data_IF_994539344187
#
_entry.id   IF_994539344187
#
_cell.length_a   1.000
_cell.length_b   1.000
_cell.length_c   1.000
_cell.angle_alpha   90.00
_cell.angle_beta   90.00
_cell.angle_gamma   90.00
#
_symmetry.space_group_name_H-M   'P 1'
#
loop_
_entity.id
_entity.type
_entity.pdbx_description
1 polymer ?
#
# COMPACT_ATOMS: atom_id res chain seq x y z
N UNK A 1 -11.76 18.34 58.15
CA UNK A 1 -11.23 17.20 58.43
C UNK A 1 -10.08 15.88 57.78
N UNK A 2 -9.37 15.80 57.68
CA UNK A 2 -8.64 15.50 56.76
C UNK A 2 -8.62 13.82 57.24
N UNK A 3 -8.58 12.97 56.00
CA UNK A 3 -7.50 11.76 55.91
C UNK A 3 -7.25 11.59 54.01
N UNK A 4 -6.72 11.71 53.56
CA UNK A 4 -5.12 10.59 53.82
C UNK A 4 -5.00 9.40 54.05
N UNK A 5 -5.13 8.88 52.71
CA UNK A 5 -4.26 7.69 51.70
C UNK A 5 -3.61 7.71 50.90
N UNK A 6 -2.46 7.30 50.84
CA UNK A 6 -1.19 7.60 50.45
C UNK A 6 -1.11 6.42 49.50
N UNK A 7 -0.64 7.01 48.20
CA UNK A 7 0.55 6.67 46.96
C UNK A 7 0.89 4.77 46.71
N UNK A 8 0.10 4.98 45.54
CA UNK A 8 1.02 3.75 44.79
C UNK A 8 0.97 4.30 43.57
N UNK A 9 1.97 4.89 43.38
CA UNK A 9 2.49 5.60 41.88
C UNK A 9 3.27 4.37 41.33
N UNK A 10 2.70 4.19 40.25
CA UNK A 10 2.86 2.97 38.87
C UNK A 10 3.08 3.68 37.89
N UNK A 11 3.99 4.10 37.34
CA UNK A 11 3.89 4.83 36.05
C UNK A 11 3.49 4.26 34.93
N UNK A 12 2.42 4.52 34.05
CA UNK A 12 2.50 4.44 32.56
C UNK A 12 2.79 5.71 31.84
N UNK A 13 3.60 5.17 31.11
CA UNK A 13 4.54 6.25 30.16
C UNK A 13 3.72 7.21 29.47
N UNK A 14 3.39 7.93 29.49
CA UNK A 14 3.17 9.29 27.84
C UNK A 14 4.29 8.64 26.95
N UNK A 15 3.71 8.19 25.96
CA UNK A 15 3.78 7.98 24.64
C UNK A 15 3.79 9.35 23.85
N UNK A 16 5.04 10.14 24.09
CA UNK A 16 5.11 11.15 23.05
C UNK A 16 5.39 11.04 21.30
N UNK A 17 4.12 11.21 20.81
CA UNK A 17 4.37 11.30 19.39
C UNK A 17 5.49 12.35 18.88
N UNK A 18 6.98 12.07 18.81
CA UNK A 18 7.99 12.59 18.04
C UNK A 18 8.61 11.33 17.41
N UNK A 19 8.29 11.01 16.35
CA UNK A 19 9.38 10.04 15.45
C UNK A 19 8.95 10.76 14.11
N UNK A 20 10.04 11.48 13.66
CA UNK A 20 10.39 12.39 12.14
C UNK A 20 10.73 10.64 11.18
N UNK A 21 10.39 10.88 9.83
CA UNK A 21 9.76 9.88 9.12
C UNK A 21 11.52 9.60 9.08
N UNK A 22 12.60 8.82 9.32
CA UNK A 22 13.70 8.50 8.76
C UNK A 22 13.47 7.73 7.42
N UNK A 23 13.87 7.77 6.63
CA UNK A 23 14.14 6.86 5.36
C UNK A 23 14.54 5.64 5.21
N UNK A 24 13.63 4.54 4.77
CA UNK A 24 14.51 3.26 4.76
C UNK A 24 15.97 3.27 3.71
N UNK A 25 16.75 3.30 4.62
CA UNK A 25 18.51 2.66 3.67
C UNK A 25 18.93 1.30 4.06
N UNK A 26 18.06 0.61 2.94
CA UNK A 26 18.49 -0.84 2.38
C UNK A 26 18.48 -1.05 1.29
N UNK A 27 19.78 -0.98 0.23
CA UNK A 27 20.37 -2.63 0.46
C UNK A 27 21.31 -2.06 -0.72
N UNK A 28 22.54 -2.64 -0.43
CA UNK A 28 23.60 -3.04 -1.28
C UNK A 28 24.57 -2.88 -0.51
N UNK A 29 25.77 -3.92 -0.63
CA UNK A 29 26.94 -3.90 0.21
C UNK A 29 27.08 -4.43 1.64
N UNK A 30 27.12 -4.91 1.99
CA UNK A 30 27.40 -6.12 2.58
C UNK A 30 27.38 -7.19 2.39
N UNK A 31 28.57 -8.21 2.56
CA UNK A 31 28.68 -9.09 2.00
C UNK A 31 30.35 -9.65 1.09
N UNK A 32 30.97 -10.03 2.05
CA UNK A 32 32.24 -10.92 1.91
C UNK A 32 33.44 -9.90 1.50
N UNK A 33 33.56 -9.87 2.85
CA UNK A 33 35.31 -10.27 3.70
C UNK A 33 35.88 -10.20 4.74
N UNK A 34 35.24 -11.01 5.65
CA UNK A 34 35.48 -11.95 6.69
C UNK A 34 35.44 -12.73 6.60
N UNK A 35 36.84 -13.76 6.36
CA UNK A 35 37.36 -15.31 6.54
C UNK A 35 37.78 -15.05 8.00
N UNK A 36 37.27 -15.63 8.73
CA UNK A 36 37.25 -15.89 10.47
C UNK A 36 38.80 -17.08 9.72
N UNK A 37 39.73 -16.87 10.56
CA UNK A 37 41.08 -17.60 11.19
C UNK A 37 41.04 -17.84 12.72
N UNK A 38 40.96 -18.70 13.30
CA UNK A 38 41.08 -19.37 14.98
C UNK A 38 42.27 -18.57 15.38
N UNK A 39 42.08 -18.82 16.64
CA UNK A 39 42.96 -17.99 17.89
C UNK A 39 44.37 -18.66 17.58
N UNK A 40 45.13 -18.11 17.06
CA UNK A 40 46.20 -18.52 17.47
C UNK A 40 47.01 -16.90 17.86
N UNK A 41 47.25 -16.52 19.14
CA UNK A 41 47.70 -15.58 20.11
C UNK A 41 49.78 -15.90 19.81
N UNK A 42 49.85 -15.11 18.86
CA UNK A 42 51.50 -15.16 18.64
C UNK A 42 51.55 -14.41 16.92
N UNK A 43 50.72 -14.13 16.26
CA UNK A 43 50.99 -13.94 14.98
C UNK A 43 50.08 -12.79 14.76
N UNK A 44 49.48 -11.89 15.42
CA UNK A 44 48.84 -11.00 15.37
C UNK A 44 49.16 -9.39 14.76
N UNK A 45 50.60 -9.37 14.77
CA UNK A 45 51.24 -7.86 14.61
C UNK A 45 51.80 -8.11 12.78
N UNK A 46 52.28 -9.06 12.49
CA UNK A 46 52.91 -9.22 10.93
C UNK A 46 51.64 -9.15 9.97
N UNK A 47 50.89 -9.65 10.09
CA UNK A 47 49.15 -9.45 9.57
C UNK A 47 48.44 -8.16 9.28
N UNK A 48 49.09 -7.17 9.89
CA UNK A 48 48.96 -6.01 9.74
C UNK A 48 49.26 -5.36 8.83
N UNK A 49 50.29 -5.83 8.02
CA UNK A 49 51.10 -4.72 7.00
C UNK A 49 51.11 -5.53 5.28
N UNK A 50 50.81 -6.59 5.84
CA UNK A 50 50.43 -6.96 4.17
C UNK A 50 49.20 -7.97 3.85
N UNK A 51 48.09 -7.91 2.89
CA UNK A 51 46.70 -7.56 2.44
C UNK A 51 46.84 -8.45 0.79
N UNK A 52 45.32 -9.41 0.26
CA UNK A 52 45.73 -10.07 -0.95
C UNK A 52 44.92 -9.14 -1.93
N UNK A 53 45.01 -8.40 -2.92
CA UNK A 53 44.48 -8.24 -3.90
C UNK A 53 44.23 -8.89 -5.10
N UNK A 54 43.45 -9.29 -5.89
CA UNK A 54 43.32 -10.75 -6.77
C UNK A 54 43.54 -11.94 -5.78
N UNK A 55 44.95 -11.67 -6.66
CA UNK A 55 45.83 -13.31 -6.55
C UNK A 55 47.02 -13.05 -6.27
N UNK A 56 47.58 -11.14 -6.16
CA UNK A 56 48.02 -10.48 -5.60
C UNK A 56 48.54 -10.13 -4.07
N UNK A 57 50.33 -10.54 -3.46
CA UNK A 57 49.89 -10.23 -2.14
C UNK A 57 50.95 -8.68 -2.40
N UNK A 58 49.97 -7.72 -1.20
CA UNK A 58 51.04 -6.51 -1.62
C UNK A 58 50.59 -5.71 0.15
N UNK A 59 51.76 -4.86 0.43
CA UNK A 59 51.93 -4.01 0.97
C UNK A 59 50.48 -3.17 1.65
N UNK A 60 50.04 -3.18 2.30
CA UNK A 60 49.08 -2.56 3.08
C UNK A 60 49.22 -1.12 3.15
N UNK A 61 50.58 -0.62 3.77
CA UNK A 61 50.63 0.50 3.80
C UNK A 61 51.28 0.89 2.75
N UNK A 62 51.42 0.58 1.91
CA UNK A 62 52.11 1.03 0.25
C UNK A 62 50.84 1.32 -0.64
N UNK A 63 50.03 0.44 -1.11
CA UNK A 63 49.01 0.23 -1.73
C UNK A 63 47.80 0.13 -1.13
N UNK A 64 46.28 0.14 -2.22
CA UNK A 64 45.06 0.13 -1.85
C UNK A 64 44.84 -0.90 -2.74
N UNK A 65 43.57 -1.77 -2.31
CA UNK A 65 42.98 -2.44 -3.29
C UNK A 65 41.46 -2.10 -3.66
N UNK A 66 41.43 -2.12 -5.19
CA UNK A 66 39.60 -1.80 -5.19
C UNK A 66 39.74 -2.74 -6.34
N UNK A 67 38.28 -3.42 -6.13
CA UNK A 67 38.28 -4.38 -7.61
C UNK A 67 39.55 -4.97 -8.57
N UNK A 68 39.82 -5.63 -7.75
CA UNK A 68 41.22 -6.68 -7.76
C UNK A 68 42.33 -5.62 -8.23
N UNK A 69 42.27 -4.33 -8.49
CA UNK A 69 43.32 -3.19 -8.99
C UNK A 69 43.84 -2.91 -7.56
N UNK A 70 45.31 -2.84 -7.97
CA UNK A 70 46.36 -2.05 -6.59
C UNK A 70 46.63 -0.74 -7.03
N UNK A 71 46.29 0.30 -6.12
CA UNK A 71 46.60 1.62 -6.56
C UNK A 71 47.40 1.74 -5.49
N UNK A 72 48.52 2.93 -5.83
CA UNK A 72 49.72 3.57 -5.01
C UNK A 72 48.83 4.58 -3.91
N UNK A 73 49.65 4.47 -2.76
CA UNK A 73 48.75 5.45 -1.46
C UNK A 73 50.58 6.54 -1.71
N UNK A 74 50.31 7.44 -2.58
CA UNK A 74 50.77 8.55 -3.50
C UNK A 74 51.01 10.05 -2.39
N UNK A 75 49.84 9.79 -1.61
CA UNK A 75 49.51 11.32 -1.02
C UNK A 75 49.01 10.68 0.28
N UNK A 76 49.17 12.26 1.50
CA UNK A 76 49.00 11.94 3.09
C UNK A 76 47.37 11.84 2.66
N UNK A 77 47.08 11.90 1.98
CA UNK A 77 45.17 12.09 2.02
C UNK A 77 44.63 10.42 2.13
N UNK A 78 43.97 10.01 3.48
CA UNK A 78 43.32 8.61 3.55
C UNK A 78 41.96 8.38 1.67
N UNK A 79 42.69 7.83 0.97
CA UNK A 79 41.69 7.70 -0.19
C UNK A 79 40.82 6.13 -0.14
N UNK A 80 39.55 6.02 -0.57
CA UNK A 80 38.96 4.97 -0.63
C UNK A 80 38.82 4.49 -2.14
N UNK A 81 38.02 3.11 -2.03
CA UNK A 81 37.74 2.67 -3.45
C UNK A 81 36.70 3.30 -3.97
N UNK A 82 36.28 3.40 -5.29
CA UNK A 82 35.17 3.56 -6.17
C UNK A 82 35.56 2.77 -7.46
N UNK A 83 35.32 1.61 -7.34
CA UNK A 83 35.08 0.34 -8.09
C UNK A 83 36.47 0.24 -8.40
N UNK A 84 37.41 -0.02 -9.92
CA UNK A 84 38.68 -0.27 -9.76
C UNK A 84 39.41 0.82 -9.40
N UNK A 85 38.91 2.42 -8.83
CA UNK A 85 39.64 3.95 -8.81
C UNK A 85 39.96 3.82 -7.08
N UNK A 86 40.40 4.83 -6.94
CA UNK A 86 40.73 5.79 -5.93
C UNK A 86 40.13 7.13 -5.91
N UNK A 87 39.31 7.25 -4.51
CA UNK A 87 38.95 8.93 -4.33
C UNK A 87 39.58 9.42 -3.14
N UNK A 88 39.18 10.81 -3.28
CA UNK A 88 39.64 11.30 -2.06
C UNK A 88 38.41 11.53 -1.04
N UNK A 89 37.99 11.13 -0.11
CA UNK A 89 36.17 11.82 0.36
C UNK A 89 36.30 12.46 0.98
N UNK A 90 37.27 13.65 1.48
CA UNK A 90 36.75 14.86 2.03
C UNK A 90 36.50 16.02 0.71
N UNK A 91 37.21 15.63 -0.77
CA UNK A 91 36.87 15.92 -1.76
C UNK A 91 36.09 15.91 -3.02
N UNK A 92 35.94 14.69 -3.01
CA UNK A 92 34.96 13.65 -4.06
C UNK A 92 33.87 12.44 -3.44
N UNK A 93 33.30 12.36 -4.25
CA UNK A 93 32.25 11.19 -3.57
C UNK A 93 32.12 10.24 -4.83
N UNK A 94 31.79 9.04 -5.04
CA UNK A 94 31.71 7.94 -5.44
C UNK A 94 29.98 7.53 -5.71
N UNK A 95 29.74 7.62 -6.71
CA UNK A 95 28.66 7.26 -7.96
C UNK A 95 28.61 6.10 -8.61
N UNK A 96 27.67 5.10 -8.35
CA UNK A 96 28.34 3.50 -9.48
C UNK A 96 29.19 3.53 -9.90
N UNK A 97 30.65 3.80 -8.55
CA UNK A 97 31.87 3.06 -9.21
C UNK A 97 32.75 4.18 -10.22
N UNK A 98 31.77 5.00 -10.30
CA UNK A 98 32.91 6.16 -10.33
C UNK A 98 32.91 7.76 -9.96
N UNK A 99 33.97 7.96 -9.69
CA UNK A 99 34.41 9.19 -9.00
C UNK A 99 34.46 10.44 -9.18
N UNK A 100 33.64 11.33 -8.58
CA UNK A 100 32.75 12.73 -9.05
C UNK A 100 33.84 13.49 -7.71
N UNK A 101 33.99 14.68 -8.64
CA UNK A 101 33.87 15.83 -7.21
C UNK A 101 32.74 16.39 -6.44
N UNK A 102 33.01 17.10 -5.47
CA UNK A 102 31.75 17.42 -4.34
C UNK A 102 31.92 19.26 -4.65
N UNK A 103 32.96 19.61 -5.48
CA UNK A 103 32.88 20.75 -5.54
C UNK A 103 31.73 21.68 -6.71
N UNK A 104 31.12 22.87 -5.70
CA UNK A 104 30.31 22.74 -6.73
C UNK A 104 28.70 22.20 -6.07
N UNK A 105 28.60 21.41 -5.18
CA UNK A 105 27.28 20.59 -4.20
C UNK A 105 27.38 21.44 -3.21
N UNK A 106 26.09 22.02 -2.68
CA UNK A 106 26.01 21.90 -1.17
C UNK A 106 25.77 20.83 -0.42
N UNK A 107 24.72 19.91 -0.97
CA UNK A 107 24.94 18.80 -0.30
C UNK A 107 24.80 17.40 -1.62
N UNK A 108 25.79 17.11 -1.53
CA UNK A 108 26.65 16.33 -2.68
C UNK A 108 25.61 15.20 -2.60
N UNK A 109 25.19 14.46 -3.49
CA UNK A 109 24.14 12.96 -3.99
C UNK A 109 24.54 12.26 -5.05
N UNK A 110 23.91 11.21 -4.78
CA UNK A 110 24.13 10.31 -6.27
C UNK A 110 22.83 9.76 -6.49
N UNK A 111 22.68 9.87 -7.87
CA UNK A 111 21.62 9.16 -8.91
C UNK A 111 22.19 8.39 -10.03
N UNK A 112 21.75 7.40 -9.74
CA UNK A 112 22.96 6.54 -10.10
C UNK A 112 24.33 6.57 -10.31
N UNK A 113 24.63 6.62 -11.53
CA UNK A 113 25.93 7.58 -12.18
C UNK A 113 26.26 8.66 -11.46
N UNK A 114 24.63 9.34 -12.10
CA UNK A 114 24.76 10.74 -11.87
C UNK A 114 24.93 11.64 -10.69
N UNK A 115 26.17 12.46 -10.27
CA UNK A 115 25.94 13.36 -9.04
C UNK A 115 25.15 14.60 -9.17
N UNK A 116 24.52 15.03 -8.05
CA UNK A 116 23.65 16.08 -7.78
C UNK A 116 23.59 16.64 -6.50
N UNK A 117 23.00 17.74 -6.57
CA UNK A 117 23.04 18.43 -5.24
C UNK A 117 21.67 18.30 -4.14
N UNK A 118 21.44 17.30 -3.69
CA UNK A 118 20.11 17.18 -2.93
C UNK A 118 19.52 18.07 -2.49
N UNK A 119 20.25 19.61 -2.12
CA UNK A 119 19.87 20.64 -1.89
C UNK A 119 18.58 20.98 -2.52
N UNK A 120 19.10 20.82 -4.31
CA UNK A 120 18.02 21.42 -5.23
C UNK A 120 17.32 20.76 -6.14
N UNK A 121 17.70 19.25 -6.22
CA UNK A 121 17.35 18.04 -7.26
C UNK A 121 16.82 16.98 -6.46
N UNK A 122 16.09 16.34 -6.76
CA UNK A 122 15.83 14.93 -6.09
C UNK A 122 15.93 13.85 -7.29
N UNK A 123 16.02 12.86 -6.92
CA UNK A 123 16.47 11.14 -7.90
C UNK A 123 14.92 10.44 -7.83
N UNK A 124 14.81 10.90 -8.81
CA UNK A 124 13.55 10.06 -9.69
C UNK A 124 13.40 9.10 -10.11
N UNK A 125 13.08 8.08 -10.36
CA UNK A 125 13.53 6.28 -10.99
C UNK A 125 14.91 6.76 -11.90
N UNK A 126 15.83 6.86 -11.05
CA UNK A 126 17.30 6.95 -11.91
C UNK A 126 17.62 8.38 -12.57
N UNK A 127 16.57 9.41 -12.43
CA UNK A 127 17.07 10.72 -13.33
C UNK A 127 16.76 11.69 -11.77
N UNK A 128 18.14 12.69 -12.04
CA UNK A 128 17.82 13.58 -11.13
C UNK A 128 16.84 14.63 -12.16
N UNK A 129 16.21 15.56 -10.90
CA UNK A 129 14.85 16.10 -11.56
C UNK A 129 15.16 17.69 -10.49
N UNK A 130 15.31 18.86 -10.83
CA UNK A 130 14.65 19.82 -10.13
C UNK A 130 13.73 20.13 -9.15
N UNK A 131 13.85 19.98 -7.77
CA UNK A 131 12.55 20.34 -6.78
C UNK A 131 11.84 21.48 -7.50
N UNK A 132 10.91 21.25 -6.87
CA UNK A 132 9.64 22.02 -7.23
C UNK A 132 8.73 23.24 -6.23
N UNK A 133 9.69 22.49 -5.06
CA UNK A 133 8.94 23.73 -3.74
C UNK A 133 10.11 22.63 -2.63
N UNK A 134 9.56 23.29 -1.29
CA UNK A 134 10.08 22.95 -0.71
C UNK A 134 9.51 21.12 -0.25
N UNK A 135 8.43 21.13 -0.53
CA UNK A 135 7.38 19.90 -0.35
C UNK A 135 7.75 18.77 -1.29
N UNK A 136 8.70 18.73 -2.55
CA UNK A 136 9.07 18.07 -3.23
C UNK A 136 9.04 16.82 -3.11
N UNK A 137 8.47 15.90 -4.10
CA UNK A 137 8.19 14.32 -3.96
C UNK A 137 8.33 14.05 -5.12
N UNK A 138 9.01 12.41 -5.52
CA UNK A 138 9.09 11.76 -7.18
C UNK A 138 7.54 10.94 -6.94
N UNK A 139 6.99 10.62 -8.57
CA UNK A 139 5.60 9.89 -8.75
C UNK A 139 6.41 9.85 -10.22
N UNK A 140 6.98 8.41 -9.82
CA UNK A 140 7.75 7.34 -11.18
C UNK A 140 8.86 8.58 -11.29
N UNK A 141 9.15 9.16 -12.49
CA UNK A 141 9.92 10.03 -13.20
C UNK A 141 9.59 11.63 -13.81
N UNK A 142 8.64 11.62 -12.43
CA UNK A 142 8.29 13.05 -12.52
C UNK A 142 8.41 13.71 -10.77
N UNK A 143 8.88 14.80 -10.62
CA UNK A 143 8.97 15.66 -9.42
C UNK A 143 7.24 16.32 -9.60
N UNK A 144 6.42 16.33 -8.13
CA UNK A 144 5.46 17.15 -8.02
C UNK A 144 4.89 17.85 -6.70
N UNK A 145 4.54 18.91 -6.32
CA UNK A 145 4.45 19.75 -4.86
C UNK A 145 3.67 18.74 -4.35
N UNK A 146 4.00 18.18 -3.54
CA UNK A 146 3.00 17.60 -1.98
C UNK A 146 2.19 18.64 -1.48
N UNK A 147 2.44 19.58 -1.62
CA UNK A 147 1.41 20.65 -0.55
C UNK A 147 0.16 20.78 -1.71
N UNK A 148 -0.31 20.66 -2.61
CA UNK A 148 -1.01 20.87 -3.82
C UNK A 148 -1.39 19.82 -4.62
N UNK A 149 -0.49 18.38 -4.47
CA UNK A 149 -0.66 17.51 -5.74
C UNK A 149 -0.50 15.99 -4.53
N UNK A 150 -0.52 14.61 -5.37
CA UNK A 150 -0.97 13.88 -4.82
C UNK A 150 -0.47 13.14 -6.24
N UNK A 151 0.21 12.02 -5.94
CA UNK A 151 0.47 10.90 -7.32
C UNK A 151 -0.39 9.93 -6.70
N UNK A 152 -1.26 9.36 -7.56
CA UNK A 152 -1.78 8.57 -7.98
C UNK A 152 -1.76 7.43 -9.07
N UNK A 153 -1.02 6.03 -8.75
CA UNK A 153 -0.86 4.91 -9.76
C UNK A 153 0.06 5.66 -10.86
N UNK A 154 1.12 5.91 -10.04
CA UNK A 154 1.87 7.11 -11.00
C UNK A 154 1.54 8.20 -11.91
N UNK A 155 0.19 8.53 -11.52
CA UNK A 155 0.13 9.98 -12.22
C UNK A 155 0.14 11.09 -11.25
N UNK A 156 0.34 12.25 -11.67
CA UNK A 156 0.68 13.24 -10.64
C UNK A 156 -0.69 14.06 -10.82
N UNK A 157 -2.03 13.75 -9.52
CA UNK A 157 -2.92 14.62 -9.40
C UNK A 157 -3.01 16.11 -8.73
N UNK A 158 -3.47 16.94 -8.97
CA UNK A 158 -4.08 18.49 -8.42
C UNK A 158 -4.88 17.78 -6.83
N UNK A 159 -4.78 17.88 -5.64
CA UNK A 159 -6.23 17.94 -4.08
C UNK A 159 -7.16 18.06 -4.62
N UNK A 160 -8.00 17.99 -4.86
CA UNK A 160 -9.30 18.23 -4.90
C UNK A 160 -10.10 19.03 -3.44
N UNK A 161 -9.37 18.48 -2.55
CA UNK A 161 -9.27 19.22 -1.47
C UNK A 161 -8.36 18.81 -0.06
N UNK A 162 -8.40 18.91 1.33
CA UNK A 162 -7.53 18.52 1.95
C UNK A 162 -7.20 17.29 2.55
N UNK A 163 -8.28 16.28 2.47
CA UNK A 163 -8.19 15.51 2.32
C UNK A 163 -8.72 14.50 1.07
N UNK A 164 -7.88 14.69 0.35
CA UNK A 164 -7.44 14.27 -1.02
C UNK A 164 -6.70 12.80 -0.74
N UNK A 165 -7.22 12.00 -1.08
CA UNK A 165 -7.04 10.67 -1.14
C UNK A 165 -6.92 10.05 -3.19
N UNK A 166 -6.57 8.65 -3.33
CA UNK A 166 -6.11 8.03 -4.74
C UNK A 166 -7.41 7.08 -4.88
N UNK A 167 -8.11 7.33 -5.69
CA UNK A 167 -9.00 6.35 -6.49
C UNK A 167 -8.27 5.88 -7.70
N UNK A 168 -7.88 4.64 -7.93
CA UNK A 168 -6.79 4.72 -9.13
C UNK A 168 -6.07 5.62 -9.30
N UNK A 169 -6.11 5.86 -10.01
CA UNK A 169 -5.17 7.13 -11.01
C UNK A 169 -6.03 8.14 -11.02
N UNK A 170 -6.62 8.66 -10.03
CA UNK A 170 -7.40 9.97 -9.98
C UNK A 170 -7.63 10.15 -8.49
N UNK A 171 -7.22 11.31 -8.19
CA UNK A 171 -7.40 11.53 -6.61
C UNK A 171 -8.65 11.98 -6.50
N UNK A 172 -9.22 12.48 -5.49
CA UNK A 172 -10.36 12.83 -4.74
C UNK A 172 -10.81 12.94 -3.02
N UNK A 173 -11.63 13.77 -2.73
CA UNK A 173 -11.47 14.40 -1.84
C UNK A 173 -12.84 13.30 -0.94
N UNK A 174 -12.30 12.46 0.41
CA UNK A 174 -13.00 11.43 0.96
C UNK A 174 -14.17 12.49 1.69
N UNK A 175 -14.34 13.32 1.83
CA UNK A 175 -15.29 14.27 2.80
C UNK A 175 -16.63 14.21 1.27
N UNK A 176 -16.65 14.41 0.27
CA UNK A 176 -17.26 14.61 -0.73
C UNK A 176 -17.64 13.51 -1.35
N UNK A 177 -16.55 12.53 -1.60
CA UNK A 177 -16.84 11.74 -2.89
C UNK A 177 -16.37 10.25 -2.05
N UNK A 178 -17.02 9.14 -2.60
CA UNK A 178 -16.25 8.16 -2.49
C UNK A 178 -15.74 7.09 -3.74
N UNK A 179 -14.81 6.33 -3.52
CA UNK A 179 -14.27 5.57 -4.77
C UNK A 179 -14.75 4.20 -4.62
N UNK A 180 -15.85 4.17 -5.75
CA UNK A 180 -16.61 3.24 -6.47
C UNK A 180 -16.14 2.02 -7.62
N UNK A 181 -15.52 1.22 -7.48
CA UNK A 181 -15.07 0.13 -8.47
C UNK A 181 -13.86 0.92 -9.37
N UNK A 182 -13.18 1.68 -8.24
CA UNK A 182 -11.89 2.34 -9.19
C UNK A 182 -12.08 3.86 -9.56
N UNK A 183 -13.43 4.65 -9.57
CA UNK A 183 -13.78 5.53 -9.51
C UNK A 183 -14.50 6.39 -8.75
N UNK A 184 -13.68 7.93 -8.68
CA UNK A 184 -14.59 8.65 -6.92
C UNK A 184 -15.72 8.78 -8.25
N UNK A 185 -17.05 8.70 -7.03
CA UNK A 185 -18.43 9.44 -7.49
C UNK A 185 -18.74 10.16 -5.94
N UNK A 186 -19.78 11.56 -6.73
CA UNK A 186 -19.99 12.52 -5.62
C UNK A 186 -20.74 11.19 -4.49
N UNK A 187 -20.68 11.51 -2.65
CA UNK A 187 -21.89 11.23 -2.25
C UNK A 187 -23.06 11.87 -2.36
N UNK A 188 -24.12 10.87 -2.19
CA UNK A 188 -25.76 11.45 -2.25
C UNK A 188 -26.15 12.12 -0.60
N UNK A 189 -25.13 11.69 0.75
CA UNK A 189 -25.08 12.27 1.84
C UNK A 189 -24.28 11.58 2.74
N UNK A 190 -24.81 11.74 4.03
CA UNK A 190 -23.79 11.02 5.24
C UNK A 190 -23.80 9.88 5.38
N UNK A 191 -24.67 9.20 5.03
CA UNK A 191 -24.90 7.26 4.56
C UNK A 191 -24.67 6.70 3.25
N UNK A 192 -23.71 7.75 2.68
CA UNK A 192 -23.58 6.93 1.21
C UNK A 192 -22.63 5.90 0.84
N UNK A 193 -23.06 4.56 0.28
CA UNK A 193 -21.74 4.00 0.06
C UNK A 193 -22.29 3.56 -1.34
N UNK A 194 -21.28 2.49 -1.75
CA UNK A 194 -21.01 2.05 -3.56
C UNK A 194 -21.93 1.08 -3.76
N UNK A 195 -22.72 1.44 -4.73
CA UNK A 195 -23.66 0.02 -5.49
C UNK A 195 -22.80 -0.28 -7.04
N UNK A 196 -22.13 -0.72 -7.54
CA UNK A 196 -20.92 -0.56 -8.53
C UNK A 196 -20.24 0.53 -8.68
N UNK A 197 -20.42 1.17 -9.46
CA UNK A 197 -20.22 2.55 -9.72
C UNK A 197 -20.68 4.19 -9.61
N UNK A 198 -22.17 3.56 -9.01
CA UNK A 198 -22.87 4.86 -8.36
C UNK A 198 -22.55 4.82 -6.49
N UNK A 199 -22.97 6.05 -6.10
CA UNK A 199 -23.30 6.01 -4.61
C UNK A 199 -25.02 6.22 -4.42
N UNK A 200 -24.93 5.50 -3.15
CA UNK A 200 -26.49 5.76 -2.74
C UNK A 200 -26.48 5.88 -1.64
N UNK A 201 -27.90 6.22 -1.09
CA UNK A 201 -28.34 5.93 0.43
C UNK A 201 -28.48 4.85 1.12
N UNK A 202 -27.92 4.47 2.44
CA UNK A 202 -28.01 2.81 2.49
C UNK A 202 -29.17 3.50 3.65
N UNK A 203 -30.00 4.35 4.32
CA UNK A 203 -31.15 4.93 4.82
C UNK A 203 -32.37 4.22 4.02
N UNK A 204 -32.36 4.32 2.70
CA UNK A 204 -33.63 4.51 1.79
C UNK A 204 -33.56 4.14 0.54
N UNK A 205 -32.20 3.33 0.21
CA UNK A 205 -32.21 2.19 -0.74
C UNK A 205 -31.44 0.91 -0.23
N UNK A 206 -31.31 0.58 -1.11
CA UNK A 206 -31.13 -0.72 -1.74
C UNK A 206 -29.86 -1.13 -2.52
N UNK A 207 -28.55 -1.82 -2.49
CA UNK A 207 -27.83 -2.19 -3.61
C UNK A 207 -28.37 -3.86 -4.09
N UNK A 208 -28.88 -3.80 -4.83
CA UNK A 208 -29.45 -5.85 -5.40
C UNK A 208 -28.50 -5.62 -6.62
N UNK A 209 -27.62 -6.66 -7.11
CA UNK A 209 -26.73 -6.99 -8.20
C UNK A 209 -26.36 -5.48 -8.69
N UNK A 210 -25.80 -4.80 -8.08
CA UNK A 210 -25.29 -3.77 -8.72
C UNK A 210 -26.33 -2.74 -9.33
N UNK A 211 -27.66 -2.86 -8.64
CA UNK A 211 -28.57 -2.00 -9.17
C UNK A 211 -29.27 -1.28 -7.81
N UNK A 212 -29.67 -0.08 -7.61
CA UNK A 212 -29.71 0.48 -5.94
C UNK A 212 -31.59 0.77 -6.74
N UNK A 213 -31.90 0.08 -5.36
CA UNK A 213 -33.33 -0.17 -5.50
C UNK A 213 -33.97 0.92 -4.19
N UNK A 214 -35.48 0.89 -4.17
CA UNK A 214 -35.64 1.66 -2.49
C UNK A 214 -35.91 0.47 -1.50
N UNK A 215 -35.90 1.23 -0.44
CA UNK A 215 -35.60 0.66 0.96
C UNK A 215 -37.02 1.33 1.89
N UNK A 216 -38.40 1.15 1.24
CA UNK A 216 -39.47 1.58 1.68
C UNK A 216 -39.59 1.24 3.33
N UNK A 217 -38.79 0.43 4.03
CA UNK A 217 -38.70 -0.01 5.83
C UNK A 217 -37.56 -0.89 5.74
N UNK A 218 -37.21 -1.25 7.65
CA UNK A 218 -36.52 -1.52 7.55
C UNK A 218 -36.53 -2.79 6.74
N UNK A 219 -37.32 -3.83 7.34
CA UNK A 219 -37.65 -5.03 6.10
C UNK A 219 -37.89 -5.13 4.82
N UNK A 220 -37.24 -3.94 4.05
CA UNK A 220 -36.80 -4.60 2.69
C UNK A 220 -35.81 -5.34 2.21
N UNK A 221 -36.01 -6.16 1.69
CA UNK A 221 -35.23 -7.08 0.98
C UNK A 221 -34.70 -7.30 -0.56
N UNK A 222 -33.81 -7.40 -0.67
CA UNK A 222 -33.24 -7.68 -2.51
C UNK A 222 -34.59 -8.78 -2.85
N UNK A 223 -35.19 -8.89 -4.07
CA UNK A 223 -35.50 -10.32 -4.65
C UNK A 223 -34.45 -9.93 -6.21
N UNK A 224 -33.87 -11.10 -5.78
CA UNK A 224 -32.58 -11.17 -7.32
C UNK A 224 -33.48 -11.58 -8.30
N UNK A 225 -33.52 -11.09 -9.52
CA UNK A 225 -34.01 -11.39 -10.69
C UNK A 225 -33.27 -11.14 -11.66
N UNK A 226 -33.11 -11.62 -13.41
CA UNK A 226 -31.84 -11.91 -14.20
C UNK A 226 -31.61 -10.49 -14.52
N UNK A 227 -32.42 -9.80 -14.62
CA UNK A 227 -32.33 -8.43 -15.31
C UNK A 227 -32.98 -7.08 -14.52
N UNK A 228 -33.96 -7.33 -13.50
CA UNK A 228 -34.28 -6.35 -12.60
C UNK A 228 -34.34 -6.47 -11.16
N UNK A 229 -33.29 -6.27 -10.63
CA UNK A 229 -33.75 -6.67 -8.83
C UNK A 229 -34.55 -5.50 -8.29
N UNK A 230 -36.15 -6.12 -7.85
CA UNK A 230 -36.99 -5.14 -6.93
C UNK A 230 -36.53 -5.24 -5.17
N UNK A 231 -37.25 -4.41 -4.61
CA UNK A 231 -37.32 -4.90 -3.28
C UNK A 231 -38.75 -4.98 -2.65
N UNK A 232 -38.48 -5.83 -1.45
CA UNK A 232 -39.64 -6.49 -1.17
C UNK A 232 -39.54 -6.03 0.27
N UNK A 233 -40.85 -6.28 1.00
CA UNK A 233 -41.13 -6.79 2.63
C UNK A 233 -40.91 -7.90 2.51
N UNK A 234 -40.26 -8.55 3.96
CA UNK A 234 -39.67 -9.85 4.21
C UNK A 234 -40.88 -9.75 5.24
N UNK A 235 -41.83 -9.15 5.48
CA UNK A 235 -43.00 -9.67 6.60
C UNK A 235 -43.96 -9.99 6.04
N UNK A 236 -44.42 -8.88 4.67
CA UNK A 236 -45.84 -8.96 4.22
C UNK A 236 -45.43 -9.69 3.11
N UNK A 237 -44.20 -9.84 2.14
CA UNK A 237 -44.31 -9.97 0.96
C UNK A 237 -43.38 -11.90 1.23
N UNK A 238 -42.82 -11.93 0.07
CA UNK A 238 -42.47 -13.37 -0.50
C UNK A 238 -41.54 -13.52 -1.73
N UNK A 239 -40.54 -13.42 -1.91
CA UNK A 239 -40.04 -13.72 -3.62
C UNK A 239 -39.02 -14.76 -3.72
N UNK A 240 -40.09 -15.18 -4.85
CA UNK A 240 -39.83 -16.84 -5.59
C UNK A 240 -39.09 -15.91 -7.17
N UNK A 241 -37.98 -16.64 -7.04
CA UNK A 241 -36.79 -16.36 -8.27
C UNK A 241 -37.15 -15.13 -9.08
N UNK A 242 -37.12 -14.02 -7.96
CA UNK A 242 -37.58 -12.19 -9.28
C UNK A 242 -38.85 -12.08 -8.95
N UNK A 243 -40.16 -13.32 -8.37
CA UNK A 243 -41.63 -12.43 -8.23
C UNK A 243 -41.57 -12.40 -7.11
N UNK A 244 -41.66 -11.17 -6.81
CA UNK A 244 -42.85 -10.91 -4.92
C UNK A 244 -44.13 -11.26 -5.36
N UNK A 245 -44.81 -11.84 -4.44
CA UNK A 245 -46.16 -12.30 -3.90
C UNK A 245 -46.39 -11.94 -2.38
N UNK A 246 -47.56 -11.83 -2.12
CA UNK A 246 -47.85 -11.45 -0.80
C UNK A 246 -47.61 -12.84 0.12
N UNK A 247 -46.95 -12.41 1.50
CA UNK A 247 -47.06 -13.50 2.47
C UNK A 247 -47.96 -14.39 3.05
N UNK A 248 -48.15 -15.01 3.13
CA UNK A 248 -49.46 -15.75 4.08
C UNK A 248 -48.81 -17.08 4.75
N UNK A 249 -49.73 -17.89 5.77
CA UNK A 249 -49.02 -18.50 6.59
C UNK A 249 -49.13 -20.06 5.64
N UNK A 250 -48.08 -20.42 5.95
CA UNK A 250 -48.16 -22.07 5.04
C UNK A 250 -48.02 -21.71 3.21
N UNK A 251 -47.58 -20.55 2.54
CA UNK A 251 -47.15 -20.46 1.67
C UNK A 251 -45.50 -20.35 1.23
N UNK A 252 -45.04 -21.26 0.11
CA UNK A 252 -43.75 -21.49 -0.10
C UNK A 252 -43.38 -21.33 -1.66
N UNK A 253 -42.47 -21.00 -1.99
CA UNK A 253 -41.99 -21.12 -3.54
C UNK A 253 -41.21 -22.63 -3.87
N UNK A 254 -41.86 -22.17 -5.10
CA UNK A 254 -41.20 -23.55 -6.05
C UNK A 254 -41.00 -22.88 -7.39
N UNK A 255 -39.57 -22.93 -7.75
CA UNK A 255 -39.19 -21.70 -8.15
C UNK A 255 -39.57 -20.53 -8.65
N UNK A 256 -40.55 -20.24 -9.62
CA UNK A 256 -41.18 -18.49 -9.55
C UNK A 256 -42.37 -18.75 -9.27
N UNK A 257 -43.04 -20.03 -9.03
CA UNK A 257 -44.26 -20.55 -8.45
C UNK A 257 -44.35 -20.45 -6.88
N UNK A 258 -45.64 -19.66 -6.11
CA UNK A 258 -45.85 -20.07 -4.77
C UNK A 258 -47.12 -21.36 -5.01
N UNK A 259 -46.52 -21.54 -3.79
CA UNK A 259 -47.24 -22.87 -3.85
C UNK A 259 -47.92 -22.84 -2.05
N UNK A 260 -49.18 -24.26 -1.09
CA UNK A 260 -49.58 -24.01 0.04
C UNK A 260 -49.40 -25.09 -0.16
N UNK A 261 -48.31 -25.62 1.11
CA UNK A 261 -47.83 -26.60 1.98
C UNK A 261 -48.78 -27.63 2.31
N UNK A 262 -50.10 -27.02 2.31
CA UNK A 262 -51.49 -28.20 2.22
C UNK A 262 -51.64 -28.62 0.78
N UNK A 263 -51.37 -28.23 0.02
CA UNK A 263 -52.08 -28.22 -1.22
C UNK A 263 -50.87 -29.22 -2.09
N UNK A 264 -49.56 -28.70 -2.15
CA UNK A 264 -48.60 -29.06 -2.89
C UNK A 264 -47.13 -29.17 -2.47
N UNK A 265 -46.39 -29.91 -2.64
CA UNK A 265 -44.61 -29.74 -2.39
C UNK A 265 -44.45 -29.65 -3.95
N UNK A 266 -42.99 -29.09 -3.07
CA UNK A 266 -42.03 -29.04 -4.26
C UNK A 266 -40.82 -29.53 -4.61
N UNK A 267 -40.75 -30.27 -5.91
CA UNK A 267 -39.67 -31.27 -5.88
C UNK A 267 -39.05 -30.92 -7.55
N UNK A 268 -37.67 -30.36 -7.22
CA UNK A 268 -36.96 -30.20 -8.47
C UNK A 268 -37.90 -28.99 -9.51
N UNK A 269 -38.07 -28.10 -8.85
CA UNK A 269 -38.71 -26.92 -9.49
C UNK A 269 -40.37 -27.32 -10.03
N UNK A 270 -40.75 -28.77 -9.54
CA UNK A 270 -42.01 -28.92 -10.10
C UNK A 270 -43.29 -28.89 -8.59
N UNK A 271 -44.32 -28.40 -9.12
CA UNK A 271 -45.35 -28.74 -7.77
C UNK A 271 -46.06 -29.92 -8.32
N UNK A 272 -46.02 -31.33 -7.31
CA UNK A 272 -46.46 -32.28 -6.96
C UNK A 272 -47.79 -32.51 -5.76
N UNK A 273 -48.56 -33.21 -6.11
CA UNK A 273 -49.75 -33.44 -4.78
C UNK A 273 -48.87 -33.79 -3.82
N UNK A 274 -49.62 -33.94 -2.13
CA UNK A 274 -48.61 -34.51 -1.67
C UNK A 274 -48.59 -36.20 -0.89
N UNK A 275 -49.74 -36.94 -1.68
CA UNK A 275 -50.47 -37.98 -1.52
C UNK A 275 -49.61 -38.96 -2.39
N UNK A 276 -48.55 -38.56 -3.78
CA UNK A 276 -48.25 -38.99 -4.59
C UNK A 276 -47.01 -39.48 -4.96
N UNK A 277 -45.80 -39.63 -3.78
CA UNK A 277 -44.41 -39.99 -3.85
C UNK A 277 -43.43 -39.96 -2.57
N UNK A 278 -43.17 -41.24 -2.65
CA UNK A 278 -42.21 -41.52 -1.54
C UNK A 278 -40.97 -41.43 -2.38
N UNK A 279 -40.14 -40.47 -1.64
CA UNK A 279 -38.59 -40.04 -2.67
C UNK A 279 -37.99 -38.89 -3.00
N UNK A 280 -38.87 -37.32 -2.85
CA UNK A 280 -38.58 -36.30 -2.91
C UNK A 280 -37.54 -35.81 -1.67
N UNK A 281 -36.45 -36.16 -1.86
CA UNK A 281 -35.53 -35.22 -1.08
C UNK A 281 -35.64 -33.59 -1.14
N UNK A 282 -36.69 -32.80 -0.49
CA UNK A 282 -36.60 -31.70 -0.92
C UNK A 282 -35.46 -31.09 -0.89
N UNK A 283 -35.22 -30.21 -1.72
CA UNK A 283 -34.14 -29.07 -1.80
C UNK A 283 -34.66 -27.69 -1.08
N UNK A 284 -34.48 -26.99 -0.29
CA UNK A 284 -34.66 -25.86 0.48
C UNK A 284 -33.95 -24.93 -0.46
#
# INVERSE_FOLDING_TARGET
MWYIITTSLCTVLLVTLTNGASFNKDSALQGRNEQRIGPNKGVSRFRRFFGVCGNQMYSTAMFLCCDDTLIPRTTTARLMCCGSESYNPLTQMCCDANPHSKIGFRQPSCCGSDPYDANYTLCCDNTPLPKVGVQSACCGSHVYDMATQICCDSYVQFKPGIHSVCCGSLAYDVNTQLCCEGLPVRKVGNHSACCGRMAYDVQNQLCCENRVVPKPSPYSACCPAEHYPTSYNTVTQLCCAGFVYPASPGVRCCGAMMYHTRMNMCCDGSLILPILVTGCRGFA
#
